data_IF_557108272859
#
_entry.id   IF_557108272859
#
_cell.length_a   1.000
_cell.length_b   1.000
_cell.length_c   1.000
_cell.angle_alpha   90.00
_cell.angle_beta   90.00
_cell.angle_gamma   90.00
#
_symmetry.space_group_name_H-M   'P 1'
#
loop_
_entity.id
_entity.type
_entity.pdbx_description
1 polymer ?
#
# COMPACT_ATOMS: atom_id res chain seq x y z
N UNK A 1 8.91 -20.03 12.27
CA UNK A 1 10.11 -20.07 11.53
C UNK A 1 10.02 -18.45 11.54
N UNK A 2 10.68 -17.64 12.53
CA UNK A 2 10.74 -16.44 11.52
C UNK A 2 10.79 -15.73 10.32
N UNK A 3 9.56 -14.99 9.91
CA UNK A 3 9.86 -14.60 8.56
C UNK A 3 11.21 -13.24 8.65
N UNK A 4 11.97 -13.49 7.64
CA UNK A 4 12.88 -12.54 7.42
C UNK A 4 12.43 -11.48 6.72
N UNK A 5 11.66 -10.14 7.28
CA UNK A 5 11.77 -8.93 6.37
C UNK A 5 12.78 -8.66 5.73
N UNK A 6 12.60 -7.78 4.53
CA UNK A 6 13.57 -7.07 3.92
C UNK A 6 13.58 -5.95 4.68
N UNK A 7 14.79 -4.88 4.75
CA UNK A 7 14.83 -3.55 5.14
C UNK A 7 14.07 -2.66 3.89
N UNK A 8 13.59 -3.02 2.89
CA UNK A 8 13.50 -2.26 1.98
C UNK A 8 11.71 -1.61 2.38
N UNK A 9 11.78 -0.16 2.01
CA UNK A 9 10.36 0.33 2.01
C UNK A 9 9.59 0.59 0.65
N UNK A 10 8.42 0.83 0.29
CA UNK A 10 7.91 0.73 -1.00
C UNK A 10 7.17 1.62 -0.93
N UNK A 11 6.91 2.32 -2.00
CA UNK A 11 5.59 3.19 -1.78
C UNK A 11 4.57 2.46 -3.23
N UNK A 12 3.43 1.89 -2.96
CA UNK A 12 2.39 1.18 -3.40
C UNK A 12 1.10 1.82 -4.59
N UNK A 13 1.01 1.56 -5.58
CA UNK A 13 0.11 2.17 -6.48
C UNK A 13 -1.60 1.53 -6.33
N UNK A 14 -2.53 2.11 -6.71
CA UNK A 14 -3.87 1.53 -6.21
C UNK A 14 -4.06 0.14 -6.99
N UNK A 15 -3.26 0.42 -8.16
CA UNK A 15 -3.88 -1.14 -9.61
C UNK A 15 -3.11 -2.45 -8.52
N UNK A 16 -2.04 -2.43 -8.02
CA UNK A 16 -1.30 -3.44 -7.75
C UNK A 16 -1.71 -4.14 -5.98
N UNK A 17 -2.71 -3.12 -5.41
CA UNK A 17 -3.16 -3.39 -3.96
C UNK A 17 -4.37 -4.02 -4.19
N UNK A 18 -5.20 -3.19 -5.34
CA UNK A 18 -6.19 -3.75 -5.82
C UNK A 18 -6.42 -5.40 -6.60
N UNK A 19 -5.12 -5.55 -7.30
CA UNK A 19 -5.30 -6.95 -8.04
C UNK A 19 -4.47 -8.12 -6.74
N UNK A 20 -3.81 -7.46 -6.05
CA UNK A 20 -2.79 -8.31 -4.99
C UNK A 20 -4.31 -8.84 -3.99
N UNK A 21 -5.28 -7.93 -3.48
CA UNK A 21 -6.58 -8.06 -2.76
C UNK A 21 -7.51 -9.19 -3.76
N UNK A 22 -7.24 -8.85 -5.35
CA UNK A 22 -8.45 -9.78 -5.77
C UNK A 22 -7.74 -10.87 -5.94
N UNK A 23 -6.54 -11.61 -6.50
CA UNK A 23 -5.73 -12.67 -6.23
C UNK A 23 -5.67 -13.57 -4.32
N UNK A 24 -5.80 -12.71 -3.21
CA UNK A 24 -5.64 -12.72 -2.57
C UNK A 24 -4.47 -13.40 -1.66
N UNK A 25 -3.62 -12.44 -1.85
CA UNK A 25 -2.28 -12.56 -2.51
C UNK A 25 -1.55 -11.23 -1.34
N UNK A 26 -2.49 -10.66 -0.56
CA UNK A 26 -1.80 -9.02 -0.01
C UNK A 26 -0.94 -9.60 0.73
N UNK A 27 -0.81 -10.61 1.30
CA UNK A 27 0.43 -11.33 1.91
C UNK A 27 1.91 -11.28 1.95
N UNK A 28 2.30 -11.03 0.21
CA UNK A 28 3.46 -10.90 -0.02
C UNK A 28 3.81 -9.55 0.03
N UNK A 29 3.24 -8.62 0.27
CA UNK A 29 3.58 -6.97 0.98
C UNK A 29 4.23 -7.30 2.20
N UNK A 30 4.21 -8.34 2.88
CA UNK A 30 4.87 -8.21 4.43
C UNK A 30 6.56 -8.54 4.67
N UNK A 31 6.81 -9.43 3.14
CA UNK A 31 8.48 -8.94 2.60
C UNK A 31 9.16 -7.58 3.13
N UNK A 32 8.28 -6.66 2.97
CA UNK A 32 8.61 -5.29 2.70
C UNK A 32 8.88 -4.77 4.25
N UNK A 33 9.79 -4.24 4.79
CA UNK A 33 9.88 -3.43 5.62
C UNK A 33 8.19 -2.11 6.42
N UNK A 34 7.90 -1.70 5.24
CA UNK A 34 7.22 -0.64 5.43
C UNK A 34 6.64 -0.45 3.87
N UNK A 35 5.55 -0.13 3.81
CA UNK A 35 4.38 -0.26 2.44
C UNK A 35 3.96 1.20 2.79
N UNK A 36 4.00 2.32 2.08
CA UNK A 36 3.44 3.38 2.06
C UNK A 36 2.65 3.79 1.16
N UNK A 37 1.21 4.11 1.65
CA UNK A 37 -0.25 4.01 0.53
C UNK A 37 -0.37 5.65 1.22
N UNK A 38 -0.08 6.71 -0.14
CA UNK A 38 -0.96 8.02 -0.31
C UNK A 38 -2.27 8.05 0.47
N UNK A 39 -2.62 8.75 0.78
CA UNK A 39 -3.96 9.21 0.88
C UNK A 39 -4.87 8.75 -0.43
N UNK A 40 -4.32 9.37 -1.63
CA UNK A 40 -5.07 9.68 -3.13
C UNK A 40 -5.31 8.44 -3.34
N UNK A 41 -4.40 7.02 -3.20
CA UNK A 41 -4.09 6.13 -3.63
C UNK A 41 -5.06 5.12 -2.14
N UNK A 42 -5.37 5.70 -0.98
CA UNK A 42 -5.73 4.61 -0.19
C UNK A 42 -7.39 4.89 -0.18
N UNK A 43 -7.93 6.54 -0.68
CA UNK A 43 -9.28 6.52 -1.17
C UNK A 43 -9.83 5.48 -2.55
N UNK A 44 -8.59 5.40 -3.68
CA UNK A 44 -9.14 5.01 -4.72
C UNK A 44 -9.15 3.04 -4.64
N UNK A 45 -8.08 2.49 -3.63
CA UNK A 45 -8.41 1.29 -3.19
C UNK A 45 -9.64 1.04 -2.19
N UNK A 46 -10.25 2.18 -1.35
CA UNK A 46 -11.76 1.79 -0.64
C UNK A 46 -12.42 2.01 -1.37
N UNK A 47 -12.50 2.86 -2.98
CA UNK A 47 -13.70 2.77 -3.80
C UNK A 47 -14.10 1.89 -4.49
N UNK A 48 -12.93 1.05 -4.53
CA UNK A 48 -13.29 0.10 -5.50
C UNK A 48 -13.28 -1.66 -4.85
N UNK A 49 -12.52 -1.61 -3.31
CA UNK A 49 -12.57 -2.55 -2.92
C UNK A 49 -12.33 -2.50 -1.23
N UNK A 50 -13.20 -3.15 -0.50
CA UNK A 50 -13.21 -2.82 1.05
C UNK A 50 -11.95 -3.62 1.48
N UNK A 51 -10.85 -3.21 0.83
CA UNK A 51 -9.45 -3.51 1.59
C UNK A 51 -9.35 -2.87 3.34
N UNK A 52 -9.37 -3.75 3.79
CA UNK A 52 -9.39 -3.16 5.40
C UNK A 52 -8.07 -3.04 5.80
N UNK A 53 -6.30 -2.94 4.89
CA UNK A 53 -5.44 -1.99 5.18
C UNK A 53 -5.04 -2.53 6.89
N UNK A 54 -5.71 -3.79 7.18
CA UNK A 54 -5.72 -3.71 8.90
C UNK A 54 -4.48 -5.37 8.70
N UNK A 55 -4.69 -6.16 7.67
CA UNK A 55 -3.88 -7.01 8.02
C UNK A 55 -2.76 -7.34 9.13
N UNK A 56 -2.69 -8.31 9.91
CA UNK A 56 -1.77 -8.23 11.19
C UNK A 56 -0.45 -8.10 10.69
N UNK A 57 0.18 -8.62 9.36
CA UNK A 57 1.42 -8.76 9.08
C UNK A 57 1.95 -7.84 8.14
N UNK A 58 0.81 -6.99 7.68
CA UNK A 58 1.26 -5.91 6.38
C UNK A 58 1.75 -4.53 7.26
N UNK A 59 2.74 -3.86 7.22
CA UNK A 59 2.90 -2.89 7.94
C UNK A 59 2.41 -1.63 7.18
N UNK A 60 1.22 -1.48 6.70
CA UNK A 60 0.68 0.33 5.82
C UNK A 60 1.09 1.23 6.46
N UNK A 61 1.67 1.89 6.05
CA UNK A 61 1.80 3.63 6.79
C UNK A 61 1.18 4.67 5.89
N UNK A 62 0.34 4.80 6.17
CA UNK A 62 -0.62 6.13 5.27
C UNK A 62 0.67 7.38 5.84
N UNK A 63 0.89 7.91 4.37
CA UNK A 63 1.09 9.54 4.42
C UNK A 63 0.39 10.82 3.40
N UNK A 64 0.06 11.62 4.22
CA UNK A 64 -0.25 12.67 3.78
C UNK A 64 0.20 13.31 3.11
N UNK A 65 0.75 13.74 1.98
CA UNK A 65 1.60 14.53 0.89
C UNK A 65 0.68 15.09 0.33
N UNK A 66 0.26 16.01 0.51
CA UNK A 66 0.20 17.17 -0.48
C UNK A 66 1.15 17.42 -1.59
N UNK A 67 1.15 16.76 -2.81
CA UNK A 67 2.26 17.08 -3.97
C UNK A 67 1.62 18.28 -4.15
N UNK A 68 3.05 19.39 -4.79
CA UNK A 68 2.33 20.64 -5.28
C UNK A 68 1.76 20.19 -6.69
N UNK A 69 0.66 20.67 -6.70
CA UNK A 69 0.83 20.17 -8.05
C UNK A 69 1.00 21.26 -8.97
N UNK A 70 1.78 20.22 -9.82
CA UNK A 70 2.68 21.05 -10.50
C UNK A 70 1.94 21.71 -11.79
N UNK A 71 1.97 23.09 -11.89
CA UNK A 71 1.30 23.99 -12.15
C UNK A 71 1.86 23.35 -13.75
N UNK A 72 0.63 23.71 -15.17
CA UNK A 72 0.74 23.23 -16.29
C UNK A 72 1.70 24.37 -16.66
N UNK A 73 2.85 23.76 -17.52
CA UNK A 73 4.00 24.11 -18.23
C UNK A 73 3.52 24.97 -19.34
#
# INVERSE_FOLDING_TARGET
MGRIRSKTSVVCDAGPIIHLDELECLHLMEDFERVFVPDVVRKEVLTYRGVAFEDSDVRWTGISHQFPVEAPL
#
